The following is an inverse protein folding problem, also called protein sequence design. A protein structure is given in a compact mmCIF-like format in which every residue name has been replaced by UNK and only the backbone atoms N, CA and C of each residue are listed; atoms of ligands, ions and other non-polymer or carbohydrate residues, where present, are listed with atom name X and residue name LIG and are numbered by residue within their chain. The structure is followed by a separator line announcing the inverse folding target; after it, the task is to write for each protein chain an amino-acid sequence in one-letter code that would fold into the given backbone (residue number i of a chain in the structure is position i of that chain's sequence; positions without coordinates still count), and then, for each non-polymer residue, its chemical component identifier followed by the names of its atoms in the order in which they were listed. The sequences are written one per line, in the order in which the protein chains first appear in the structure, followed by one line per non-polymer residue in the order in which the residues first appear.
data_IF_117334241490
#
_entry.id   IF_117334241490
#
_cell.length_a   1.000
_cell.length_b   1.000
_cell.length_c   1.000
_cell.angle_alpha   90.00
_cell.angle_beta   90.00
_cell.angle_gamma   90.00
#
_symmetry.space_group_name_H-M   'P 1'
#
loop_
_entity.id
_entity.type
_entity.pdbx_description
1 polymer ?
#
# COMPACT_ATOMS: atom_id res chain seq x y z
N UNK A 1 -2.92 0.32 -18.49
CA UNK A 1 -2.02 -0.66 -19.68
C UNK A 1 -0.64 0.08 -19.80
N UNK A 2 0.24 1.04 -19.72
CA UNK A 2 1.52 1.49 -19.53
C UNK A 2 2.50 0.58 -18.36
N UNK A 3 1.37 0.42 -17.08
CA UNK A 3 2.47 -0.17 -16.21
C UNK A 3 2.74 -1.60 -16.46
N UNK A 4 1.32 -2.56 -16.72
CA UNK A 4 1.30 -3.31 -17.03
C UNK A 4 2.50 -3.69 -18.43
N UNK A 5 2.48 -3.30 -19.27
CA UNK A 5 3.23 -3.43 -20.25
C UNK A 5 5.07 -3.05 -19.87
N UNK A 6 5.42 -2.02 -19.24
CA UNK A 6 6.50 -2.16 -18.18
C UNK A 6 7.10 -2.46 -17.54
N UNK A 7 6.26 -3.71 -16.94
CA UNK A 7 6.29 -4.87 -16.04
C UNK A 7 6.74 -6.21 -17.06
N UNK A 8 5.50 -6.47 -18.09
CA UNK A 8 5.81 -7.44 -19.03
C UNK A 8 7.10 -7.27 -19.62
N UNK A 9 7.51 -6.29 -20.46
CA UNK A 9 8.13 -5.89 -21.67
C UNK A 9 9.46 -5.20 -21.19
N UNK A 10 9.77 -4.81 -20.59
CA UNK A 10 10.54 -3.81 -19.63
C UNK A 10 11.53 -3.85 -18.53
N UNK A 11 11.53 -5.40 -18.02
CA UNK A 11 11.83 -6.01 -16.65
C UNK A 11 12.62 -5.40 -15.30
N UNK A 12 13.35 -4.94 -16.58
CA UNK A 12 15.07 -3.99 -15.78
C UNK A 12 14.11 -2.45 -15.79
N UNK A 13 13.43 -2.17 -16.41
CA UNK A 13 12.55 -0.40 -15.77
C UNK A 13 11.77 -0.80 -14.81
N UNK A 14 11.48 -2.00 -14.54
CA UNK A 14 10.51 -2.39 -13.53
C UNK A 14 11.34 -2.89 -12.21
N UNK A 15 12.25 -3.10 -12.37
CA UNK A 15 12.91 -3.52 -10.94
C UNK A 15 12.95 -2.26 -10.19
N UNK A 16 13.26 -1.12 -10.18
CA UNK A 16 13.16 0.20 -9.47
C UNK A 16 11.94 -0.14 -8.70
N UNK A 17 10.77 -0.06 -9.27
CA UNK A 17 9.50 -0.10 -8.63
C UNK A 17 9.38 -1.09 -8.19
N UNK A 18 10.09 -2.65 -8.09
CA UNK A 18 9.57 -3.68 -7.28
C UNK A 18 10.64 -3.70 -5.71
N UNK A 19 11.90 -3.20 -6.51
CA UNK A 19 12.72 -2.13 -5.49
C UNK A 19 12.30 -1.71 -4.36
N UNK A 20 11.25 -0.56 -4.83
CA UNK A 20 10.56 0.39 -4.25
C UNK A 20 9.77 -0.25 -3.30
N UNK A 21 8.44 -1.07 -3.72
CA UNK A 21 7.62 -1.89 -3.19
C UNK A 21 8.44 -2.43 -2.00
N UNK A 22 9.28 -3.60 -2.26
CA UNK A 22 9.86 -4.00 -1.06
C UNK A 22 10.60 -3.51 -0.03
N UNK A 23 11.07 -2.29 -0.16
CA UNK A 23 11.58 -1.54 0.36
C UNK A 23 10.69 -0.44 1.52
N UNK A 24 9.38 -0.27 0.85
CA UNK A 24 8.14 0.10 1.32
C UNK A 24 7.81 -0.71 2.66
N UNK A 25 7.69 -1.83 2.27
CA UNK A 25 7.76 -2.92 3.83
C UNK A 25 8.11 -2.43 5.27
N UNK A 26 9.69 -2.63 4.93
CA UNK A 26 10.27 -1.80 6.11
C UNK A 26 9.59 -0.39 6.23
N UNK A 27 10.11 0.49 5.48
CA UNK A 27 9.13 1.95 5.78
C UNK A 27 8.44 2.08 6.93
N UNK A 28 7.00 1.22 6.33
CA UNK A 28 5.90 1.37 6.80
C UNK A 28 5.61 0.05 7.91
N UNK A 29 6.59 -0.54 8.26
CA UNK A 29 6.91 -1.59 9.68
C UNK A 29 6.93 -0.10 10.72
N UNK A 30 8.52 0.47 10.23
CA UNK A 30 9.36 1.78 11.17
C UNK A 30 7.70 2.76 11.49
N UNK A 31 7.07 3.20 10.32
CA UNK A 31 6.07 4.28 10.66
C UNK A 31 4.90 3.45 11.60
N UNK A 32 4.47 2.78 11.28
CA UNK A 32 3.50 1.96 12.27
C UNK A 32 3.83 1.58 13.41
N UNK A 33 5.22 1.08 14.00
CA UNK A 33 5.65 0.85 15.39
C UNK A 33 6.00 2.37 15.95
N UNK A 34 6.31 3.99 14.76
CA UNK A 34 6.35 5.22 15.62
C UNK A 34 5.36 5.17 16.01
N UNK A 35 3.90 5.51 15.25
CA UNK A 35 2.95 5.97 15.77
C UNK A 35 1.87 5.06 17.21
N UNK A 36 2.48 3.67 17.06
CA UNK A 36 2.39 3.14 18.24
C UNK A 36 2.55 3.54 19.73
N UNK A 37 4.02 3.60 19.37
CA UNK A 37 5.31 4.33 20.53
C UNK A 37 4.46 5.82 20.96
N UNK A 38 3.99 6.44 19.89
CA UNK A 38 2.96 8.15 20.21
C UNK A 38 2.14 7.98 20.47
N UNK A 39 1.41 6.61 20.52
CA UNK A 39 -0.05 6.61 21.04
C UNK A 39 -0.83 7.26 19.97
N UNK A 40 -0.47 7.72 18.22
CA UNK A 40 -1.50 7.71 17.74
C UNK A 40 -2.11 6.58 17.23
N UNK A 41 -1.77 5.66 16.92
CA UNK A 41 -2.08 4.43 16.39
C UNK A 41 -2.48 3.80 17.76
N UNK A 42 -3.45 2.70 17.12
CA UNK A 42 -4.16 1.45 18.08
C UNK A 42 -3.21 0.40 18.15
N UNK A 43 -2.87 -0.34 18.71
CA UNK A 43 -1.85 -1.62 19.01
C UNK A 43 -2.71 -2.90 17.59
N UNK A 44 -1.83 -2.88 16.89
CA UNK A 44 -1.79 -3.89 15.99
C UNK A 44 -0.79 -4.86 15.58
N UNK A 45 -0.97 -5.84 14.61
CA UNK A 45 0.13 -6.44 14.29
C UNK A 45 1.06 -5.85 13.02
N UNK A 46 2.15 -5.53 13.44
CA UNK A 46 2.70 -4.26 12.64
C UNK A 46 3.19 -5.05 11.25
N UNK A 47 4.12 -6.23 10.80
CA UNK A 47 4.05 -6.93 10.23
C UNK A 47 2.84 -7.23 9.20
N UNK A 48 2.00 -7.51 9.68
CA UNK A 48 0.74 -7.89 8.89
C UNK A 48 0.15 -6.88 8.04
N UNK A 49 -0.11 -5.29 8.93
CA UNK A 49 -0.13 -4.36 8.59
C UNK A 49 0.54 -3.93 7.33
N UNK A 50 2.07 -3.92 7.51
CA UNK A 50 2.43 -3.98 6.45
C UNK A 50 2.39 -4.50 5.24
N UNK A 51 2.36 -5.88 5.29
CA UNK A 51 2.15 -6.98 4.39
C UNK A 51 0.85 -6.36 3.54
N UNK A 52 0.02 -5.66 4.13
CA UNK A 52 -1.43 -5.46 4.08
C UNK A 52 -1.33 -4.11 2.78
N UNK A 53 -0.15 -3.54 3.12
CA UNK A 53 -0.67 -2.52 1.81
C UNK A 53 0.38 -2.94 0.71
N UNK A 54 1.54 -3.64 0.78
CA UNK A 54 2.47 -4.04 -0.03
C UNK A 54 1.33 -4.86 -1.66
N UNK A 55 0.69 -5.89 -0.53
CA UNK A 55 -0.49 -6.49 -1.95
C UNK A 55 -1.48 -5.56 -2.59
N UNK A 56 -1.54 -4.29 -1.19
CA UNK A 56 -2.40 -3.15 -2.11
C UNK A 56 -1.58 -2.67 -2.95
N UNK A 57 -0.49 -2.47 -2.92
CA UNK A 57 0.33 -1.98 -4.53
C UNK A 57 0.76 -2.75 -5.14
N UNK A 58 0.42 -3.97 -4.95
CA UNK A 58 0.69 -4.63 -6.18
C UNK A 58 -0.93 -4.73 -6.78
N UNK A 59 -2.22 -4.65 -6.35
CA UNK A 59 -3.08 -4.70 -7.17
C UNK A 59 -3.33 -2.89 -7.31
N UNK A 60 -2.85 -2.10 -6.70
CA UNK A 60 -3.19 -0.57 -7.14
C UNK A 60 -2.36 -0.70 -8.97
N UNK A 61 -1.32 -1.46 -8.93
CA UNK A 61 0.13 -1.05 -10.48
C UNK A 61 -1.01 -2.39 -11.46
N UNK A 62 -1.79 -3.16 -10.82
CA UNK A 62 -2.43 -3.95 -11.61
C UNK A 62 -3.56 -3.08 -12.67
N UNK A 63 -3.48 -2.69 -13.73
CA UNK A 63 -4.18 -2.37 -14.51
C UNK A 63 -5.56 -2.95 -15.04
N UNK A 64 -5.15 -4.52 -15.12
CA UNK A 64 -6.51 -5.35 -15.56
C UNK A 64 -7.42 -5.52 -14.40
N UNK A 65 -7.00 -5.30 -13.18
CA UNK A 65 -7.96 -5.53 -12.04
C UNK A 65 -8.41 -4.03 -11.83
N UNK A 66 -7.77 -2.96 -11.84
CA UNK A 66 -8.65 -1.44 -11.74
C UNK A 66 -9.42 -1.52 -13.01
N UNK A 67 -9.36 -1.28 -14.17
CA UNK A 67 -10.16 -1.26 -15.20
C UNK A 67 -11.49 -2.52 -15.11
N UNK A 68 -11.20 -3.82 -14.74
CA UNK A 68 -12.34 -4.70 -13.95
C UNK A 68 -13.11 -4.30 -13.56
N UNK A 69 -13.04 -3.60 -11.95
CA UNK A 69 -13.44 -2.72 -11.14
C UNK A 69 -13.74 -1.46 -11.36
N UNK A 70 -13.65 -0.76 -12.68
CA UNK A 70 -13.90 0.78 -12.48
C UNK A 70 -13.40 2.07 -11.33
N UNK A 71 -11.98 1.68 -11.46
CA UNK A 71 -11.01 1.86 -10.76
C UNK A 71 -10.23 2.76 -10.94
N UNK A 72 -9.91 3.81 -11.14
CA UNK A 72 -8.44 4.93 -11.25
C UNK A 72 -7.64 4.70 -9.97
N UNK A 73 -6.21 4.53 -10.34
CA UNK A 73 -5.45 4.41 -9.03
C UNK A 73 -5.62 5.06 -8.10
N UNK A 74 -5.94 6.89 -8.38
CA UNK A 74 -6.25 7.71 -7.48
C UNK A 74 -7.43 7.44 -6.34
N UNK A 75 -8.54 7.02 -7.09
CA UNK A 75 -9.61 6.50 -6.46
C UNK A 75 -9.59 5.03 -5.28
N UNK A 76 -9.00 3.72 -6.11
CA UNK A 76 -7.89 2.62 -5.60
C UNK A 76 -7.53 2.87 -3.83
N UNK A 77 -6.52 4.40 -4.54
CA UNK A 77 -5.56 4.56 -3.13
C UNK A 77 -6.70 5.57 -1.72
N UNK A 78 -6.87 6.28 -2.53
CA UNK A 78 -8.34 6.63 -1.31
C UNK A 78 -9.03 6.31 -0.56
N UNK A 79 -9.61 4.92 -1.15
CA UNK A 79 -10.71 4.07 -0.79
C UNK A 79 -9.92 3.46 0.15
N UNK A 80 -8.76 2.49 -0.20
CA UNK A 80 -8.12 1.38 0.66
C UNK A 80 -7.65 2.26 2.36
N UNK A 81 -6.79 3.74 2.00
CA UNK A 81 -6.37 3.96 3.07
C UNK A 81 -7.12 4.43 4.13
N UNK A 82 -8.55 5.39 3.36
CA UNK A 82 -9.57 6.02 3.93
C UNK A 82 -10.42 4.71 4.72
N UNK A 83 -10.34 3.80 4.77
CA UNK A 83 -10.99 2.69 4.96
C UNK A 83 -10.14 2.09 6.42
N UNK A 84 -8.81 1.84 5.76
CA UNK A 84 -7.73 1.20 6.44
C UNK A 84 -7.54 2.58 7.81
N UNK A 85 -7.21 3.61 7.63
CA UNK A 85 -6.74 4.67 8.76
C UNK A 85 -8.06 5.12 9.96
N UNK A 86 -9.39 4.76 9.01
CA UNK A 86 -10.95 4.76 9.98
C UNK A 86 -10.76 3.65 11.09
N UNK A 87 -9.94 2.52 10.95
CA UNK A 87 -9.82 1.36 11.69
C UNK A 87 -9.12 1.63 12.77
N UNK A 88 -7.79 2.06 12.59
CA UNK A 88 -6.36 2.36 13.27
C UNK A 88 -6.62 3.79 13.98
N UNK A 89 -6.95 4.74 13.65
CA UNK A 89 -6.99 5.85 14.81
C UNK A 89 -7.60 5.61 15.73
N UNK A 90 -6.80 5.89 16.92
CA UNK A 90 -7.34 5.75 17.95
C UNK A 90 -8.35 7.02 18.52
N UNK A 91 -9.71 6.42 18.51
CA UNK A 91 -10.73 7.45 19.31
C UNK A 91 -10.29 8.16 20.14
N UNK A 92 -9.71 9.68 20.41
CA UNK A 92 -9.59 10.25 21.09
C UNK A 92 -10.82 11.00 21.91
N UNK A 93 -11.06 10.42 23.10
CA UNK A 93 -12.10 11.26 23.81
C UNK A 93 -11.22 12.30 23.73
#
# INVERSE_FOLDING_TARGET
QYLNELKVFFPNCWEPIQLFQNASVENLMEYYSMGIKRGIFSKFNIALMAQQDRLFFDLATDASFLAKHNLSLQIAFEEYFNTKFNGILTNSK
#
